data_IF_280662113053
#
_entry.id   IF_280662113053
#
_cell.length_a   1.000
_cell.length_b   1.000
_cell.length_c   1.000
_cell.angle_alpha   90.00
_cell.angle_beta   90.00
_cell.angle_gamma   90.00
#
_symmetry.space_group_name_H-M   'P 1'
#
loop_
_entity.id
_entity.type
_entity.pdbx_description
1 polymer ?
#
# COMPACT_ATOMS: atom_id res chain seq x y z
N UNK A 1 -26.89 -0.33 -33.51
CA UNK A 1 -26.16 0.48 -32.61
C UNK A 1 -26.17 -0.52 -31.15
N UNK A 2 -24.79 -0.05 -31.11
CA UNK A 2 -23.84 -0.93 -29.25
C UNK A 2 -25.11 -0.38 -28.22
N UNK A 3 -25.46 -1.35 -27.65
CA UNK A 3 -26.33 -0.99 -26.50
C UNK A 3 -26.48 -0.46 -25.48
N UNK A 4 -24.82 -0.47 -25.44
CA UNK A 4 -23.97 0.44 -24.30
C UNK A 4 -23.05 1.13 -24.67
N UNK A 5 -22.47 2.69 -24.11
CA UNK A 5 -21.74 2.86 -24.70
C UNK A 5 -20.22 2.62 -24.57
N UNK A 6 -19.53 1.83 -23.92
CA UNK A 6 -18.94 0.99 -23.38
C UNK A 6 -19.24 -0.55 -23.31
N UNK A 7 -18.05 -1.29 -23.34
CA UNK A 7 -18.16 -2.95 -23.21
C UNK A 7 -17.51 -2.86 -21.80
N UNK A 8 -16.70 -2.07 -21.05
CA UNK A 8 -16.14 -1.80 -19.96
C UNK A 8 -16.11 -0.16 -19.37
N UNK A 9 -16.86 -0.15 -18.49
CA UNK A 9 -16.27 0.78 -17.33
C UNK A 9 -15.64 -0.11 -16.43
N UNK A 10 -14.27 1.07 -16.01
CA UNK A 10 -13.35 0.62 -15.07
C UNK A 10 -13.88 2.21 -13.98
N UNK A 11 -14.13 1.26 -12.87
CA UNK A 11 -13.77 3.00 -11.58
C UNK A 11 -12.55 2.38 -10.94
N UNK A 12 -11.54 3.36 -10.83
CA UNK A 12 -10.57 3.53 -10.17
C UNK A 12 -9.30 3.14 -11.31
N UNK A 13 -8.02 4.18 -11.24
CA UNK A 13 -6.89 3.68 -12.29
C UNK A 13 -6.00 3.61 -11.28
N UNK A 14 -5.84 2.51 -10.82
CA UNK A 14 -4.98 2.10 -9.93
C UNK A 14 -4.33 0.89 -10.75
N UNK A 15 -2.82 0.62 -10.15
CA UNK A 15 -2.31 -1.24 -10.69
C UNK A 15 -3.42 -1.63 -11.17
N UNK A 16 -4.87 -2.06 -10.04
CA UNK A 16 -5.59 -3.29 -10.93
C UNK A 16 -6.32 -2.56 -12.31
N UNK A 17 -6.74 -1.50 -12.14
CA UNK A 17 -7.75 0.15 -12.74
C UNK A 17 -7.30 -0.77 -13.96
N UNK A 18 -5.60 -0.20 -13.79
CA UNK A 18 -5.12 0.25 -15.24
C UNK A 18 -4.65 -0.68 -16.23
N UNK A 19 -4.30 -2.11 -15.46
CA UNK A 19 -3.98 -3.47 -15.75
C UNK A 19 -5.19 -3.89 -17.03
N UNK A 20 -6.31 -3.87 -16.20
CA UNK A 20 -7.59 -4.68 -16.12
C UNK A 20 -8.12 -3.79 -17.83
N UNK A 21 -8.25 -2.51 -18.15
CA UNK A 21 -9.10 -1.41 -18.85
C UNK A 21 -7.50 -2.08 -19.93
N UNK A 22 -6.11 -1.71 -19.61
CA UNK A 22 -5.45 -1.35 -20.98
C UNK A 22 -5.26 -3.29 -21.79
N UNK A 23 -5.68 -3.97 -20.82
CA UNK A 23 -5.85 -5.53 -21.51
C UNK A 23 -7.28 -5.44 -22.46
N UNK A 24 -8.01 -5.23 -21.76
CA UNK A 24 -9.69 -5.36 -22.40
C UNK A 24 -9.58 -4.43 -23.46
N UNK A 25 -9.17 -3.16 -23.61
CA UNK A 25 -8.69 -2.10 -25.09
C UNK A 25 -7.51 -2.84 -25.65
N UNK A 26 -6.95 -3.72 -25.48
CA UNK A 26 -6.19 -4.42 -26.48
C UNK A 26 -6.40 -6.01 -27.18
N UNK A 27 -7.81 -6.35 -26.53
CA UNK A 27 -8.26 -7.15 -26.86
C UNK A 27 -9.81 -6.75 -27.88
N UNK A 28 -9.43 -5.42 -27.98
CA UNK A 28 -10.86 -4.84 -28.86
C UNK A 28 -11.95 -4.33 -27.98
N UNK A 29 -12.03 -4.32 -26.72
CA UNK A 29 -13.17 -3.74 -25.96
C UNK A 29 -13.04 -1.96 -26.23
N UNK A 30 -14.35 -1.43 -26.27
CA UNK A 30 -14.56 -0.32 -26.07
C UNK A 30 -14.53 0.05 -24.27
N UNK A 31 -13.06 0.81 -23.89
CA UNK A 31 -13.19 0.72 -22.33
C UNK A 31 -13.26 2.28 -21.86
N UNK A 32 -13.89 2.82 -20.88
CA UNK A 32 -13.60 3.54 -20.12
C UNK A 32 -12.95 3.94 -18.67
N UNK A 33 -12.49 4.27 -17.99
CA UNK A 33 -11.63 4.12 -16.54
C UNK A 33 -11.69 5.98 -16.35
N UNK A 34 -12.25 5.61 -15.07
CA UNK A 34 -12.81 6.70 -14.04
C UNK A 34 -11.94 6.92 -13.09
N UNK A 35 -11.09 7.88 -12.88
CA UNK A 35 -10.54 8.50 -11.83
C UNK A 35 -10.50 9.69 -11.16
N UNK A 36 -10.66 9.87 -9.83
CA UNK A 36 -10.82 10.83 -9.38
C UNK A 36 -9.66 11.74 -8.79
N UNK A 37 -8.40 10.93 -9.00
CA UNK A 37 -7.13 11.93 -8.34
C UNK A 37 -6.30 11.83 -9.42
N UNK A 38 -5.44 10.68 -9.79
CA UNK A 38 -4.44 10.86 -10.83
C UNK A 38 -4.42 9.11 -11.19
N UNK A 39 -3.97 8.94 -12.17
CA UNK A 39 -3.73 7.49 -13.06
C UNK A 39 -2.36 7.14 -12.56
N UNK A 40 -2.28 5.74 -12.07
CA UNK A 40 -1.21 5.10 -11.47
C UNK A 40 -1.54 4.95 -9.95
N UNK A 41 -2.84 5.36 -8.89
CA UNK A 41 -3.23 4.98 -7.51
C UNK A 41 -2.22 4.92 -6.63
N UNK A 42 -2.42 4.07 -5.83
CA UNK A 42 -1.85 4.38 -4.98
C UNK A 42 -0.47 3.88 -5.00
N UNK A 43 0.17 2.75 -5.36
CA UNK A 43 1.21 2.03 -5.62
C UNK A 43 2.17 2.79 -6.15
N UNK A 44 2.01 3.69 -7.44
CA UNK A 44 2.66 5.04 -8.26
C UNK A 44 3.07 5.89 -7.53
N UNK A 45 1.86 6.46 -7.04
CA UNK A 45 1.68 7.76 -6.67
C UNK A 45 1.76 8.23 -4.58
N UNK A 46 1.92 7.11 -4.04
CA UNK A 46 0.94 7.32 -2.74
C UNK A 46 1.54 6.24 -1.65
N UNK A 47 2.52 5.20 -2.16
CA UNK A 47 2.94 4.10 -1.19
C UNK A 47 4.07 3.15 -1.70
N UNK A 48 4.24 2.52 -3.05
CA UNK A 48 5.50 1.71 -3.02
C UNK A 48 6.63 2.48 -3.94
N UNK A 49 6.40 3.05 -4.55
CA UNK A 49 7.38 4.40 -4.85
C UNK A 49 7.66 5.01 -4.39
N UNK A 50 6.98 6.09 -4.02
CA UNK A 50 7.16 7.02 -3.55
C UNK A 50 7.94 6.69 -2.36
N UNK A 51 7.51 5.65 -1.29
CA UNK A 51 8.03 5.29 -0.03
C UNK A 51 9.44 4.31 -0.45
N UNK A 52 9.99 3.57 -1.31
CA UNK A 52 11.07 3.54 -2.01
C UNK A 52 11.95 4.03 -1.89
N UNK A 53 11.75 5.37 -2.46
CA UNK A 53 12.90 6.34 -2.91
C UNK A 53 13.04 6.94 -1.89
N UNK A 54 12.27 7.26 -0.55
CA UNK A 54 12.16 7.43 0.60
C UNK A 54 13.07 6.27 1.32
N UNK A 55 13.10 5.06 1.37
CA UNK A 55 13.69 4.65 1.81
C UNK A 55 15.35 4.39 1.30
N UNK A 56 15.60 4.24 0.36
CA UNK A 56 17.18 4.13 -0.42
C UNK A 56 17.70 5.67 -0.24
N UNK A 57 16.73 6.55 0.16
CA UNK A 57 17.39 7.88 0.66
C UNK A 57 17.85 7.77 2.24
N UNK A 58 16.85 6.98 3.03
CA UNK A 58 17.20 7.23 4.23
C UNK A 58 18.44 6.06 4.68
N UNK A 59 18.70 5.58 3.52
CA UNK A 59 20.47 4.55 3.96
C UNK A 59 21.63 5.37 3.78
N UNK A 60 21.44 6.12 2.74
CA UNK A 60 22.65 6.91 2.45
C UNK A 60 23.42 7.41 3.55
N UNK A 61 22.65 8.12 4.72
CA UNK A 61 23.85 7.81 5.70
C UNK A 61 24.43 7.32 6.30
N UNK A 62 23.98 5.76 6.50
CA UNK A 62 24.50 4.70 7.08
C UNK A 62 25.44 3.60 6.33
N UNK A 63 25.69 4.24 5.15
CA UNK A 63 26.31 3.94 3.89
C UNK A 63 27.49 5.07 3.89
N UNK A 64 27.40 6.35 4.36
CA UNK A 64 28.16 7.35 4.56
C UNK A 64 29.25 7.06 5.74
N UNK A 65 28.50 6.68 6.84
CA UNK A 65 29.08 5.90 8.16
C UNK A 65 29.95 4.98 7.85
N UNK A 66 29.70 4.21 6.82
CA UNK A 66 30.19 3.11 6.83
C UNK A 66 31.35 2.89 6.02
N UNK A 67 31.17 4.10 4.88
CA UNK A 67 32.65 4.23 3.99
C UNK A 67 33.54 4.93 4.70
N UNK A 68 33.48 5.26 6.18
CA UNK A 68 34.99 6.07 6.43
C UNK A 68 35.89 4.90 7.25
N UNK A 69 35.24 3.77 7.27
CA UNK A 69 35.96 2.02 7.96
C UNK A 69 36.66 2.01 6.46
N UNK A 70 36.09 2.26 5.22
CA UNK A 70 37.28 1.70 4.04
C UNK A 70 37.98 2.92 3.54
N UNK A 71 38.45 3.89 4.12
CA UNK A 71 39.30 4.79 3.92
C UNK A 71 38.26 6.58 3.23
N UNK A 72 37.05 6.21 2.91
CA UNK A 72 36.37 7.50 2.29
C UNK A 72 36.55 8.34 3.69
N UNK A 73 36.59 9.79 3.23
CA UNK A 73 36.74 11.03 4.13
C UNK A 73 35.52 12.31 3.59
N UNK A 74 34.75 12.21 4.49
CA UNK A 74 33.51 13.38 3.93
C UNK A 74 33.84 14.74 4.86
N UNK A 75 33.79 15.57 3.93
CA UNK A 75 33.79 17.30 4.92
C UNK A 75 32.63 17.75 5.72
N UNK A 76 31.76 16.61 6.23
CA UNK A 76 30.57 16.89 6.61
C UNK A 76 29.30 16.33 5.97
N UNK A 77 27.98 15.65 5.76
CA UNK A 77 26.85 15.74 5.44
C UNK A 77 25.70 16.05 5.65
N UNK A 78 25.24 16.95 4.22
CA UNK A 78 24.25 17.41 4.73
C UNK A 78 23.04 17.39 3.67
N UNK A 79 22.05 16.80 4.77
CA UNK A 79 20.20 16.61 3.66
C UNK A 79 19.65 17.75 3.65
N UNK A 80 19.38 17.38 2.27
CA UNK A 80 17.99 18.51 2.22
C UNK A 80 17.06 17.66 1.59
N UNK A 81 15.81 17.97 2.78
CA UNK A 81 14.94 16.68 2.74
C UNK A 81 13.89 17.38 1.51
N UNK A 82 13.43 18.98 1.72
CA UNK A 82 13.04 19.53 0.82
C UNK A 82 13.07 19.57 -1.28
N UNK A 83 14.23 19.71 -1.22
CA UNK A 83 14.84 19.05 -2.32
C UNK A 83 14.87 17.25 -2.96
N UNK A 84 15.07 16.70 -1.90
CA UNK A 84 14.90 15.42 -2.07
C UNK A 84 12.95 14.79 -2.50
N UNK A 85 12.27 15.54 -1.36
CA UNK A 85 10.66 15.31 -1.86
C UNK A 85 10.01 16.11 -3.38
N UNK A 86 11.19 16.63 -3.50
CA UNK A 86 10.90 17.53 -5.15
C UNK A 86 11.54 16.57 -6.18
N UNK A 87 12.94 15.79 -6.29
CA UNK A 87 13.13 15.33 -6.82
C UNK A 87 11.80 13.81 -6.78
N UNK A 88 11.90 13.19 -5.79
CA UNK A 88 10.60 12.33 -5.74
C UNK A 88 9.34 12.65 -6.66
N UNK A 89 8.86 13.70 -6.63
CA UNK A 89 7.56 14.29 -7.13
C UNK A 89 7.99 14.50 -8.24
N UNK A 90 8.89 15.13 -9.16
CA UNK A 90 9.50 14.79 -10.58
C UNK A 90 9.20 13.14 -11.06
N UNK A 91 9.67 12.34 -10.49
CA UNK A 91 10.02 11.06 -10.74
C UNK A 91 8.54 10.34 -11.13
N UNK A 92 7.67 10.70 -9.55
CA UNK A 92 5.69 10.39 -10.16
C UNK A 92 5.18 10.92 -11.03
N UNK A 93 5.79 12.31 -11.75
CA UNK A 93 4.90 12.59 -12.30
C UNK A 93 5.10 12.04 -13.81
N UNK A 94 6.54 11.85 -13.96
CA UNK A 94 7.18 10.91 -14.74
C UNK A 94 6.78 9.88 -15.45
N UNK A 95 6.57 9.16 -14.10
CA UNK A 95 5.73 7.48 -14.28
C UNK A 95 4.35 8.01 -14.25
N UNK A 96 3.52 8.86 -13.67
CA UNK A 96 2.09 9.16 -13.97
C UNK A 96 1.66 9.42 -15.70
N UNK A 97 2.60 10.13 -16.25
CA UNK A 97 2.27 10.16 -17.57
C UNK A 97 2.94 8.86 -18.18
N UNK A 98 3.62 7.53 -17.77
CA UNK A 98 3.88 6.40 -18.41
C UNK A 98 2.41 5.77 -18.45
N UNK A 99 1.93 6.06 -17.55
CA UNK A 99 0.48 5.47 -17.31
C UNK A 99 -0.71 5.74 -17.67
N UNK A 100 -0.65 7.06 -17.83
CA UNK A 100 -1.78 8.01 -18.78
C UNK A 100 -1.17 7.73 -20.39
N UNK A 101 -0.19 7.01 -20.92
CA UNK A 101 0.64 6.77 -22.03
C UNK A 101 0.18 5.51 -22.23
N UNK A 102 0.15 4.34 -21.24
CA UNK A 102 -0.34 2.92 -21.52
C UNK A 102 -1.81 2.45 -21.91
N UNK A 103 -2.49 3.60 -21.33
CA UNK A 103 -4.12 3.55 -21.25
C UNK A 103 -4.43 3.93 -22.78
N UNK A 104 -3.65 5.21 -23.00
CA UNK A 104 -4.02 6.32 -24.32
C UNK A 104 -3.90 5.14 -25.82
N UNK A 105 -2.75 4.04 -25.73
CA UNK A 105 -1.91 3.46 -26.40
C UNK A 105 -2.66 2.01 -26.61
N UNK A 106 -3.53 1.95 -25.72
CA UNK A 106 -4.68 0.99 -25.71
C UNK A 106 -5.96 1.51 -26.21
N UNK A 107 -6.47 2.40 -26.60
CA UNK A 107 -7.16 3.38 -26.61
C UNK A 107 -8.79 3.10 -25.31
N UNK A 108 -7.99 3.34 -24.41
CA UNK A 108 -8.75 3.34 -23.03
C UNK A 108 -9.25 5.11 -22.72
N UNK A 109 -10.06 5.57 -23.13
CA UNK A 109 -10.63 6.98 -22.55
C UNK A 109 -10.83 7.07 -21.11
N UNK A 110 -10.17 8.28 -20.90
CA UNK A 110 -10.40 8.39 -19.79
C UNK A 110 -10.77 9.47 -19.04
N UNK A 111 -11.77 9.12 -17.69
CA UNK A 111 -12.77 10.25 -17.18
C UNK A 111 -12.01 10.44 -16.13
N UNK A 112 -11.87 11.80 -15.59
CA UNK A 112 -11.30 12.57 -14.30
C UNK A 112 -12.90 12.71 -13.69
N UNK A 113 -12.82 12.05 -12.57
CA UNK A 113 -13.67 12.48 -11.68
C UNK A 113 -14.04 11.19 -10.55
N UNK A 114 -14.95 11.24 -9.72
CA UNK A 114 -15.42 10.23 -9.04
C UNK A 114 -16.98 9.68 -9.77
N UNK A 115 -16.67 8.34 -9.66
CA UNK A 115 -17.44 7.20 -10.65
C UNK A 115 -18.44 6.76 -9.49
N UNK A 116 -19.91 6.85 -9.38
CA UNK A 116 -20.53 6.33 -8.62
C UNK A 116 -22.10 5.39 -9.09
N UNK A 117 -22.06 4.10 -9.19
CA UNK A 117 -23.24 3.33 -9.90
C UNK A 117 -24.65 3.70 -9.11
N UNK A 118 -25.26 4.12 -10.20
CA UNK A 118 -26.61 4.50 -10.35
C UNK A 118 -27.71 3.41 -10.36
N UNK A 119 -27.26 2.45 -11.50
CA UNK A 119 -27.48 0.99 -11.85
C UNK A 119 -26.89 0.16 -12.16
N UNK A 120 -26.71 -1.28 -12.37
CA UNK A 120 -25.79 -2.39 -12.34
C UNK A 120 -25.29 -1.89 -13.90
N UNK A 121 -25.69 -0.92 -14.83
CA UNK A 121 -25.07 -0.75 -15.96
C UNK A 121 -24.55 1.13 -16.06
N UNK A 122 -24.54 1.73 -15.48
CA UNK A 122 -25.23 2.67 -15.65
C UNK A 122 -23.88 3.68 -14.62
N UNK A 123 -22.94 4.11 -14.53
CA UNK A 123 -21.85 5.33 -13.89
C UNK A 123 -22.18 6.72 -13.72
N UNK A 124 -22.49 7.29 -13.29
CA UNK A 124 -22.61 8.67 -12.74
C UNK A 124 -21.22 9.42 -12.48
N UNK A 125 -20.99 10.77 -13.06
CA UNK A 125 -19.74 11.29 -13.03
C UNK A 125 -19.97 13.01 -13.07
N UNK A 126 -20.24 13.11 -11.78
CA UNK A 126 -20.34 14.57 -12.05
C UNK A 126 -21.94 14.86 -12.14
N UNK A 127 -22.51 15.44 -13.48
CA UNK A 127 -23.76 15.79 -13.97
C UNK A 127 -23.60 14.24 -15.34
N UNK A 128 -22.99 13.97 -15.88
CA UNK A 128 -22.55 12.76 -16.50
C UNK A 128 -22.98 11.25 -16.35
N UNK A 129 -23.66 10.78 -17.35
CA UNK A 129 -24.03 9.65 -16.94
C UNK A 129 -23.44 8.70 -18.32
N UNK A 130 -22.96 7.72 -18.45
CA UNK A 130 -22.28 6.41 -19.04
C UNK A 130 -22.69 5.25 -18.58
N UNK A 131 -22.95 4.25 -19.80
CA UNK A 131 -23.27 3.14 -19.60
C UNK A 131 -22.28 1.98 -20.32
N UNK A 132 -22.45 0.71 -19.14
CA UNK A 132 -21.64 -0.43 -19.93
C UNK A 132 -21.76 -1.17 -19.81
N UNK A 133 -21.92 -2.52 -20.61
CA UNK A 133 -22.05 -3.81 -20.40
C UNK A 133 -21.75 -4.36 -19.14
N UNK A 134 -20.15 -4.52 -18.90
CA UNK A 134 -19.19 -4.35 -17.79
C UNK A 134 -18.84 -3.37 -16.86
N UNK A 135 -18.99 -3.49 -15.89
CA UNK A 135 -18.44 -2.60 -14.51
C UNK A 135 -16.99 -3.48 -13.97
N UNK A 136 -16.43 -2.40 -13.73
CA UNK A 136 -15.04 -3.14 -12.83
C UNK A 136 -14.61 -1.87 -11.68
N UNK A 137 -14.72 -2.60 -10.43
CA UNK A 137 -14.52 -1.61 -9.12
C UNK A 137 -13.20 -1.74 -9.03
N UNK A 138 -12.48 -0.87 -9.12
CA UNK A 138 -10.54 -0.87 -8.57
C UNK A 138 -10.79 0.06 -8.14
N UNK A 139 -11.10 0.51 -6.88
CA UNK A 139 -10.76 1.82 -5.95
C UNK A 139 -10.15 1.59 -4.99
N UNK A 140 -9.12 0.24 -4.90
CA UNK A 140 -8.61 0.35 -3.80
C UNK A 140 -8.60 0.12 -2.19
N UNK A 141 -7.81 0.49 -1.72
CA UNK A 141 -7.85 0.72 -0.37
C UNK A 141 -8.09 2.24 0.37
N UNK A 142 -8.32 2.94 1.64
CA UNK A 142 -7.66 4.00 2.19
C UNK A 142 -7.38 4.15 3.28
N UNK A 143 -6.71 4.70 4.26
CA UNK A 143 -5.81 4.93 4.88
C UNK A 143 -6.87 5.07 6.48
N UNK A 144 -6.64 3.90 7.54
CA UNK A 144 -7.87 4.07 8.59
C UNK A 144 -7.38 4.91 9.55
N UNK A 145 -8.12 5.62 10.13
CA UNK A 145 -7.22 6.48 11.81
C UNK A 145 -9.07 6.23 12.39
N UNK A 146 -8.39 5.77 13.81
CA UNK A 146 -10.30 5.46 14.94
C UNK A 146 -10.17 7.06 15.01
N UNK A 147 -11.54 7.13 15.77
CA UNK A 147 -12.51 8.36 16.12
C UNK A 147 -11.27 8.05 17.62
N UNK A 148 -11.04 9.12 17.87
CA UNK A 148 -10.20 9.70 19.37
C UNK A 148 -9.82 10.91 18.93
N UNK A 149 -10.34 11.43 19.95
CA UNK A 149 -9.77 13.19 20.09
C UNK A 149 -8.68 13.47 19.69
N UNK A 150 -8.81 14.18 19.11
CA UNK A 150 -7.31 15.16 18.52
C UNK A 150 -7.25 13.85 17.35
N UNK A 151 -7.20 13.03 16.63
CA UNK A 151 -7.37 12.46 15.37
C UNK A 151 -7.38 13.42 14.14
N UNK A 152 -7.93 14.70 14.18
CA UNK A 152 -7.48 15.38 12.99
C UNK A 152 -6.24 15.99 12.82
N UNK A 153 -5.43 15.98 13.93
CA UNK A 153 -3.90 16.37 13.86
C UNK A 153 -2.67 15.53 13.73
N UNK A 154 -3.22 14.29 13.45
CA UNK A 154 -2.84 12.82 12.92
C UNK A 154 -2.46 12.83 11.28
N UNK A 155 -1.47 12.55 10.57
CA UNK A 155 -1.06 12.60 9.20
C UNK A 155 -1.39 10.89 8.97
N UNK A 156 -1.93 10.28 7.64
CA UNK A 156 -1.59 9.05 7.20
C UNK A 156 -0.16 8.81 6.02
N UNK A 157 0.02 7.43 5.89
CA UNK A 157 0.34 7.29 4.64
C UNK A 157 0.91 8.34 3.91
N UNK A 158 -0.26 8.97 3.22
CA UNK A 158 -0.43 9.87 1.97
C UNK A 158 0.33 10.90 2.30
N UNK A 159 0.16 12.04 3.68
CA UNK A 159 0.34 13.14 4.04
C UNK A 159 1.92 13.01 4.59
N UNK A 160 2.57 11.37 4.86
CA UNK A 160 3.23 11.56 4.95
C UNK A 160 4.68 11.39 4.34
N UNK A 161 4.35 11.30 2.85
CA UNK A 161 4.92 11.13 1.77
C UNK A 161 5.05 12.47 1.09
N UNK A 162 4.27 13.83 1.41
CA UNK A 162 4.40 14.75 1.12
C UNK A 162 5.31 15.91 2.18
N UNK A 163 5.55 15.76 3.48
CA UNK A 163 5.59 16.40 4.08
C UNK A 163 6.77 17.66 3.81
N UNK A 164 6.52 18.83 3.86
CA UNK A 164 7.67 20.15 3.59
C UNK A 164 8.85 19.68 3.88
N UNK A 165 8.77 19.52 5.51
CA UNK A 165 9.52 19.59 6.43
C UNK A 165 10.21 18.05 6.85
N UNK A 166 10.81 17.69 7.11
CA UNK A 166 11.37 16.33 8.37
C UNK A 166 10.78 16.65 9.24
N UNK A 167 10.21 16.19 10.51
CA UNK A 167 9.67 16.21 11.67
C UNK A 167 11.00 15.99 12.32
N UNK A 168 11.24 16.55 13.29
CA UNK A 168 12.40 16.21 14.46
C UNK A 168 11.99 15.26 15.21
N UNK A 169 10.63 14.90 15.68
CA UNK A 169 9.86 14.15 16.35
C UNK A 169 8.68 13.43 15.72
N UNK A 170 8.59 11.88 15.55
CA UNK A 170 7.29 11.56 15.20
C UNK A 170 7.09 10.13 16.26
N UNK A 171 5.47 10.20 16.30
CA UNK A 171 5.27 9.20 16.59
C UNK A 171 4.49 8.41 15.62
N UNK A 172 4.78 6.89 15.59
CA UNK A 172 4.12 6.40 14.19
C UNK A 172 3.37 5.16 14.68
N UNK A 173 1.96 5.16 14.71
CA UNK A 173 0.78 4.60 15.38
C UNK A 173 0.53 2.85 14.32
N UNK A 174 1.29 1.99 14.80
CA UNK A 174 0.70 0.91 13.69
C UNK A 174 2.09 0.22 14.06
N UNK A 175 1.66 -1.37 13.49
CA UNK A 175 2.92 -2.34 13.95
C UNK A 175 2.51 -3.48 12.24
N UNK A 176 1.71 -2.65 11.27
CA UNK A 176 1.94 -3.72 10.00
C UNK A 176 3.13 -2.58 9.55
N UNK A 177 3.18 -3.16 7.76
CA UNK A 177 4.39 -3.13 6.96
C UNK A 177 5.06 -1.10 7.28
N UNK A 178 3.81 -0.33 6.76
CA UNK A 178 3.84 0.68 6.68
C UNK A 178 4.17 1.73 7.46
N UNK A 179 3.90 0.95 9.14
CA UNK A 179 4.30 1.83 10.34
C UNK A 179 5.74 1.36 10.37
N UNK A 180 6.38 0.28 10.03
CA UNK A 180 7.67 -0.13 9.83
C UNK A 180 8.85 0.24 8.90
N UNK A 181 8.23 0.98 8.05
CA UNK A 181 9.03 1.48 6.48
C UNK A 181 9.24 2.81 6.96
N UNK A 182 7.87 3.77 7.21
CA UNK A 182 8.43 5.18 7.96
C UNK A 182 9.06 5.30 9.15
N UNK A 183 9.15 3.94 10.07
CA UNK A 183 9.67 4.15 11.49
C UNK A 183 11.53 4.27 10.85
N UNK A 184 11.94 3.14 9.77
CA UNK A 184 13.24 3.08 9.28
C UNK A 184 13.53 4.50 8.52
N UNK A 185 12.53 5.25 7.40
CA UNK A 185 12.86 6.00 6.98
C UNK A 185 12.39 7.15 7.89
N UNK A 186 12.12 7.89 8.62
CA UNK A 186 12.25 8.83 9.46
C UNK A 186 13.45 9.21 10.06
N UNK A 187 13.83 7.40 10.85
CA UNK A 187 15.41 7.08 11.65
C UNK A 187 16.36 7.50 10.74
N UNK A 188 16.33 6.82 9.87
CA UNK A 188 17.63 6.86 8.89
C UNK A 188 17.55 8.43 8.14
N UNK A 189 17.06 8.74 8.45
CA UNK A 189 16.85 10.69 7.83
C UNK A 189 17.01 11.14 9.32
N UNK A 190 17.47 10.93 10.41
CA UNK A 190 18.15 11.41 11.47
C UNK A 190 16.97 12.06 12.49
N UNK A 191 15.47 11.37 12.43
CA UNK A 191 14.08 12.05 12.60
C UNK A 191 14.03 10.87 14.26
N UNK A 192 13.64 11.58 15.72
CA UNK A 192 13.38 10.52 17.02
C UNK A 192 12.25 10.05 16.70
N UNK A 193 12.35 8.62 16.48
CA UNK A 193 10.83 7.91 15.93
C UNK A 193 10.32 6.97 17.52
N UNK A 194 9.19 7.12 17.53
CA UNK A 194 8.48 6.20 18.72
C UNK A 194 7.45 5.57 17.76
N UNK A 195 7.52 4.57 17.83
CA UNK A 195 6.65 3.52 17.01
C UNK A 195 5.38 3.19 18.42
N UNK A 196 4.12 3.11 17.95
CA UNK A 196 3.00 2.65 19.21
C UNK A 196 2.12 2.04 18.74
N UNK A 197 2.12 0.52 19.47
CA UNK A 197 1.14 0.23 19.00
C UNK A 197 0.21 -1.10 19.93
N UNK A 198 -0.69 -1.87 20.15
CA UNK A 198 -1.86 -2.35 20.90
C UNK A 198 -1.13 -4.16 21.14
N UNK A 199 -0.55 -4.79 19.43
CA UNK A 199 0.27 -5.91 20.27
C UNK A 199 1.35 -6.09 20.78
N UNK A 200 2.16 -7.35 21.18
CA UNK A 200 3.69 -7.28 21.84
C UNK A 200 4.70 -7.22 20.56
N UNK A 201 4.40 -7.29 19.45
CA UNK A 201 5.05 -7.39 18.22
C UNK A 201 4.83 -6.75 17.10
N UNK A 202 5.83 -6.10 16.43
CA UNK A 202 5.48 -5.68 14.76
C UNK A 202 5.35 -6.69 13.75
N UNK A 203 4.53 -6.54 12.72
CA UNK A 203 4.33 -7.60 11.44
C UNK A 203 3.54 -8.95 11.68
N UNK A 204 2.18 -8.80 12.43
CA UNK A 204 1.67 -9.76 12.35
C UNK A 204 1.22 -10.28 11.67
N UNK A 205 1.62 -11.64 11.05
CA UNK A 205 1.35 -12.78 10.29
C UNK A 205 3.08 -13.10 9.48
N UNK A 206 3.57 -12.91 9.99
CA UNK A 206 5.75 -12.86 9.51
C UNK A 206 5.67 -14.12 10.54
N UNK A 207 6.74 -14.68 10.10
CA UNK A 207 7.29 -15.71 11.19
C UNK A 207 7.81 -15.02 12.40
N UNK A 208 8.06 -15.71 13.80
CA UNK A 208 7.89 -14.80 14.72
C UNK A 208 10.00 -14.64 15.13
N UNK A 209 10.50 -15.55 14.11
CA UNK A 209 11.78 -15.11 14.82
C UNK A 209 12.19 -13.82 13.73
N UNK A 210 11.68 -13.63 12.70
CA UNK A 210 11.68 -12.55 11.16
C UNK A 210 11.21 -11.05 12.35
N UNK A 211 10.29 -11.58 12.97
CA UNK A 211 9.67 -10.36 13.72
C UNK A 211 10.42 -9.92 15.28
N UNK A 212 11.04 -10.92 15.74
CA UNK A 212 11.82 -10.61 16.37
C UNK A 212 13.41 -9.79 16.33
N UNK A 213 13.75 -10.45 15.37
CA UNK A 213 14.81 -9.59 14.79
C UNK A 213 14.78 -8.27 14.49
N UNK A 214 13.33 -8.01 13.78
CA UNK A 214 13.26 -6.87 12.99
C UNK A 214 13.56 -5.83 14.32
N UNK A 215 12.47 -6.15 15.21
CA UNK A 215 12.39 -5.29 16.62
C UNK A 215 14.05 -5.22 17.27
N UNK A 216 14.22 -6.25 17.32
CA UNK A 216 15.84 -5.68 17.80
C UNK A 216 16.80 -4.67 16.69
N UNK A 217 17.01 -4.97 15.55
CA UNK A 217 17.67 -3.90 14.62
C UNK A 217 17.08 -2.72 14.99
N UNK A 218 15.29 -2.62 15.01
CA UNK A 218 14.94 -1.02 14.92
C UNK A 218 15.46 -0.67 15.87
N UNK A 219 15.34 -1.05 17.15
CA UNK A 219 15.74 -0.60 18.51
C UNK A 219 17.15 -0.22 18.79
N UNK A 220 18.16 -0.78 18.28
CA UNK A 220 19.60 -0.49 17.75
C UNK A 220 19.75 0.77 16.95
N UNK A 221 18.93 0.48 15.69
CA UNK A 221 19.00 1.89 15.14
C UNK A 221 18.18 3.24 15.41
N UNK A 222 17.87 3.14 16.67
CA UNK A 222 17.19 4.25 18.12
C UNK A 222 16.08 4.51 17.81
N UNK A 223 15.10 3.46 17.62
CA UNK A 223 13.18 3.29 17.33
C UNK A 223 12.96 3.13 18.90
N UNK A 224 12.26 3.81 19.21
CA UNK A 224 11.78 3.52 20.79
C UNK A 224 10.46 2.67 20.15
N UNK A 225 10.39 1.44 20.86
CA UNK A 225 9.46 1.06 20.32
C UNK A 225 8.06 0.74 22.17
N UNK A 226 7.12 1.08 21.62
CA UNK A 226 5.85 1.46 22.67
C UNK A 226 4.91 -0.01 22.30
N UNK A 227 5.22 -1.14 23.15
CA UNK A 227 4.08 -2.57 22.75
C UNK A 227 2.96 -2.22 23.94
N UNK A 228 1.88 -2.91 23.33
CA UNK A 228 0.63 -3.20 24.64
C UNK A 228 -0.06 -1.68 24.79
N UNK A 229 0.06 -0.92 24.00
CA UNK A 229 -0.60 0.42 23.91
C UNK A 229 -0.83 0.94 23.32
N UNK A 230 -1.64 2.06 23.10
CA UNK A 230 -2.26 2.71 22.31
C UNK A 230 -2.73 4.04 23.08
N UNK A 231 -2.74 5.54 21.48
CA UNK A 231 -3.11 6.68 21.75
C UNK A 231 -4.32 6.70 22.46
N UNK A 232 -5.03 7.47 23.29
CA UNK A 232 -6.40 7.83 23.70
C UNK A 232 -6.56 8.77 22.96
N UNK A 233 -5.73 10.11 22.83
CA UNK A 233 -5.84 11.34 22.56
C UNK A 233 -4.91 11.99 21.97
N UNK A 234 -4.95 13.17 21.17
CA UNK A 234 -4.13 13.62 20.66
C UNK A 234 -3.86 15.54 21.25
N UNK A 235 -2.70 15.74 21.61
CA UNK A 235 -3.33 17.59 21.93
C UNK A 235 -2.29 17.74 21.42
N UNK A 236 -2.64 19.25 20.83
CA UNK A 236 -2.18 20.30 20.09
C UNK A 236 -1.42 21.20 20.94
N UNK A 237 0.01 21.78 21.23
CA UNK A 237 0.27 22.20 22.13
C UNK A 237 1.46 23.10 21.16
N UNK A 238 2.19 24.15 22.36
CA UNK A 238 2.89 25.03 21.59
C UNK A 238 4.67 24.62 20.85
N UNK A 239 4.56 23.47 21.14
CA UNK A 239 5.94 22.56 20.47
C UNK A 239 5.70 21.34 19.74
N UNK A 240 4.47 21.39 19.42
CA UNK A 240 3.69 20.34 18.58
C UNK A 240 3.36 19.90 19.38
N UNK A 241 2.55 18.02 18.66
CA UNK A 241 1.90 17.67 20.09
C UNK A 241 2.20 16.83 20.93
N UNK A 242 1.03 16.50 21.88
CA UNK A 242 1.07 15.65 23.63
C UNK A 242 0.22 14.27 22.48
N UNK A 243 0.91 12.98 22.63
CA UNK A 243 0.21 12.01 22.22
C UNK A 243 0.16 11.19 23.95
N UNK A 244 -1.25 11.10 24.12
CA UNK A 244 -1.57 10.46 25.76
C UNK A 244 -1.58 8.89 24.76
N UNK A 245 -1.22 7.96 25.96
CA UNK A 245 -1.36 6.45 25.28
C UNK A 245 -2.03 6.40 26.86
N UNK A 246 -2.76 4.65 26.47
CA UNK A 246 -3.93 4.09 27.50
C UNK A 246 -2.45 3.51 29.02
N UNK A 247 -1.38 3.54 29.06
CA UNK A 247 -0.79 3.52 30.10
C UNK A 247 -0.46 4.87 30.91
N UNK A 248 -1.24 5.80 30.73
CA UNK A 248 -1.08 6.79 31.48
C UNK A 248 0.03 7.90 31.17
N UNK A 249 1.13 7.29 30.11
CA UNK A 249 2.18 8.06 29.79
C UNK A 249 1.69 9.15 28.28
N UNK A 250 2.58 10.02 28.14
CA UNK A 250 2.88 10.35 26.52
C UNK A 250 3.90 11.17 26.20
N UNK A 251 3.60 10.84 24.99
CA UNK A 251 4.53 11.16 24.21
C UNK A 251 4.57 12.51 23.12
N UNK A 252 5.81 13.61 23.44
CA UNK A 252 5.82 15.37 22.72
C UNK A 252 6.41 14.85 21.25
N UNK A 253 5.93 14.78 20.37
CA UNK A 253 5.98 14.67 18.79
C UNK A 253 5.80 15.79 17.97
N UNK A 254 6.65 16.29 17.03
CA UNK A 254 6.10 17.51 15.93
C UNK A 254 5.19 16.91 14.94
N UNK A 255 4.78 15.72 14.67
CA UNK A 255 3.96 14.74 13.78
C UNK A 255 3.44 13.51 14.11
N UNK A 256 2.40 13.28 13.99
CA UNK A 256 2.06 11.43 14.38
C UNK A 256 1.32 11.22 13.02
N UNK A 257 1.96 10.36 12.91
CA UNK A 257 1.43 9.10 11.72
C UNK A 257 0.40 7.96 12.11
N UNK A 258 -0.48 8.05 11.71
CA UNK A 258 -1.43 6.68 11.61
C UNK A 258 -1.33 5.91 10.84
N UNK A 259 -0.74 4.28 11.18
CA UNK A 259 -0.34 3.40 10.20
C UNK A 259 -1.28 2.42 10.40
N UNK A 260 -2.34 2.56 10.88
CA UNK A 260 -3.26 0.96 11.69
C UNK A 260 -4.06 0.31 11.15
N UNK A 261 -3.82 0.40 9.51
CA UNK A 261 -4.47 -0.78 8.82
C UNK A 261 -5.19 0.21 7.45
N UNK A 262 -5.53 -0.31 6.43
CA UNK A 262 -6.20 0.27 5.12
C UNK A 262 -7.84 -0.24 5.43
N UNK A 263 -9.09 0.16 4.82
CA UNK A 263 -10.40 -0.11 4.64
C UNK A 263 -10.51 -0.05 3.03
N UNK A 264 -11.55 -0.89 2.94
CA UNK A 264 -11.65 -0.49 1.45
C UNK A 264 -11.91 0.64 0.76
N UNK A 265 -12.32 1.49 -0.18
CA UNK A 265 -12.89 2.86 -0.81
C UNK A 265 -13.92 2.41 -0.87
N UNK A 266 -15.16 1.89 -0.50
CA UNK A 266 -16.38 1.85 -0.98
C UNK A 266 -17.53 2.63 -0.46
N UNK A 267 -17.23 3.77 0.31
CA UNK A 267 -17.92 4.39 0.78
C UNK A 267 -18.79 5.43 -0.22
N UNK A 268 -19.91 5.46 -0.60
CA UNK A 268 -20.29 6.62 -1.20
C UNK A 268 -19.87 6.44 -3.31
N UNK A 269 -19.81 4.87 -3.40
CA UNK A 269 -19.77 4.55 -4.72
C UNK A 269 -21.66 4.08 -5.41
N UNK A 270 -22.27 3.68 -4.73
CA UNK A 270 -23.54 3.68 -4.76
C UNK A 270 -23.88 2.11 -5.12
N UNK A 271 -23.14 1.45 -4.14
CA UNK A 271 -22.73 -0.12 -4.17
C UNK A 271 -24.18 -0.49 -3.55
N UNK A 272 -24.60 -0.35 -2.83
CA UNK A 272 -25.75 -0.37 -1.89
C UNK A 272 -26.88 -0.55 -2.10
N UNK A 273 -26.91 1.16 -3.00
CA UNK A 273 -28.27 1.19 -3.80
C UNK A 273 -28.40 0.14 -5.11
N UNK A 274 -27.39 -0.63 -5.42
CA UNK A 274 -27.54 -1.14 -6.44
C UNK A 274 -27.56 -2.68 -6.07
N UNK A 275 -27.75 -3.10 -5.13
CA UNK A 275 -27.43 -4.23 -4.36
C UNK A 275 -25.85 -5.47 -4.65
N UNK A 276 -25.02 -4.64 -4.47
CA UNK A 276 -23.71 -5.35 -4.63
C UNK A 276 -23.28 -5.56 -3.05
N UNK A 277 -23.03 -7.29 -2.75
CA UNK A 277 -22.85 -7.48 -1.51
C UNK A 277 -21.60 -7.22 -0.97
N UNK A 278 -21.32 -6.37 0.15
CA UNK A 278 -20.36 -5.97 1.43
C UNK A 278 -19.87 -6.79 2.37
N UNK A 279 -19.04 -6.63 2.93
CA UNK A 279 -18.51 -7.32 4.37
C UNK A 279 -18.80 -6.39 5.13
N UNK A 280 -18.72 -6.34 6.76
CA UNK A 280 -18.76 -5.43 7.51
C UNK A 280 -17.81 -4.43 7.30
N UNK A 281 -16.48 -4.89 7.12
CA UNK A 281 -15.59 -3.90 6.90
C UNK A 281 -15.19 -2.84 5.58
N UNK A 282 -16.54 -3.40 4.52
CA UNK A 282 -16.73 -2.46 3.19
C UNK A 282 -16.32 -3.48 2.15
N UNK A 283 -15.47 -4.38 1.89
CA UNK A 283 -14.91 -4.89 1.07
C UNK A 283 -16.27 -6.15 0.00
N UNK A 284 -16.18 -5.31 -0.78
CA UNK A 284 -16.87 -5.81 -1.80
C UNK A 284 -16.61 -7.32 -2.36
N UNK A 285 -17.72 -8.17 -1.84
CA UNK A 285 -18.09 -9.95 -2.26
C UNK A 285 -17.72 -10.08 -3.34
N UNK A 286 -16.28 -10.99 -4.03
CA UNK A 286 -16.64 -11.95 -5.48
C UNK A 286 -16.47 -13.25 -5.26
N UNK A 287 -16.78 -13.85 -6.02
CA UNK A 287 -16.18 -15.01 -6.40
C UNK A 287 -14.59 -15.00 -6.77
N UNK A 288 -13.90 -16.66 -7.27
CA UNK A 288 -12.92 -17.03 -7.77
C UNK A 288 -12.30 -16.02 -9.23
N UNK A 289 -13.63 -15.22 -9.87
CA UNK A 289 -13.64 -15.23 -11.35
C UNK A 289 -13.70 -13.14 -11.10
N UNK A 290 -13.31 -12.76 -9.80
CA UNK A 290 -13.45 -11.63 -9.59
C UNK A 290 -15.24 -10.95 -9.60
N UNK A 291 -16.44 -11.84 -9.59
CA UNK A 291 -17.20 -11.21 -9.84
C UNK A 291 -18.27 -11.21 -8.76
N UNK A 292 -18.91 -9.87 -8.59
CA UNK A 292 -19.58 -10.40 -7.41
C UNK A 292 -20.87 -10.51 -7.70
N UNK A 293 -22.30 -10.54 -6.63
CA UNK A 293 -23.16 -10.72 -6.76
C UNK A 293 -23.99 -9.90 -7.35
N UNK A 294 -23.71 -9.53 -8.26
CA UNK A 294 -24.43 -8.96 -9.82
C UNK A 294 -23.49 -9.42 -10.79
N UNK A 295 -23.97 -9.91 -12.15
CA UNK A 295 -22.99 -10.69 -13.14
C UNK A 295 -22.59 -10.19 -13.87
N UNK A 296 -22.51 -8.64 -13.82
CA UNK A 296 -22.01 -7.41 -14.95
C UNK A 296 -21.30 -6.79 -14.00
N UNK A 297 -20.72 -7.15 -12.53
CA UNK A 297 -20.05 -6.51 -11.77
C UNK A 297 -19.14 -6.79 -11.20
N UNK A 298 -17.91 -6.54 -11.57
CA UNK A 298 -16.52 -6.99 -10.80
C UNK A 298 -15.97 -6.25 -10.06
N UNK A 299 -15.38 -6.78 -8.99
CA UNK A 299 -13.95 -6.26 -8.17
C UNK A 299 -12.98 -6.96 -8.43
N UNK A 300 -11.95 -6.31 -7.48
CA UNK A 300 -10.60 -6.69 -7.98
C UNK A 300 -9.53 -5.65 -6.89
N UNK A 301 -7.99 -6.31 -6.57
CA UNK A 301 -7.39 -5.11 -5.80
C UNK A 301 -8.08 -5.42 -4.33
N UNK A 302 -7.66 -4.21 -3.75
CA UNK A 302 -7.64 -3.91 -1.87
C UNK A 302 -9.32 -4.05 -1.79
N UNK A 303 -9.67 -3.11 -2.82
CA UNK A 303 -11.24 -3.55 -2.45
C UNK A 303 -12.23 -4.45 -2.32
N UNK A 304 -11.28 -5.69 -2.58
CA UNK A 304 -11.99 -7.24 -2.00
C UNK A 304 -11.41 -7.47 -0.41
N UNK A 305 -10.30 -6.84 -0.21
CA UNK A 305 -9.79 -7.18 0.59
C UNK A 305 -9.51 -8.82 1.25
N UNK A 306 -8.86 -9.29 0.04
CA UNK A 306 -8.31 -10.76 0.26
C UNK A 306 -6.86 -10.48 0.68
N UNK A 307 -5.67 -10.61 -0.82
CA UNK A 307 -4.38 -10.18 -0.27
C UNK A 307 -3.79 -8.25 -1.02
N UNK A 308 -3.36 -7.58 -0.47
CA UNK A 308 -3.82 -6.88 -0.49
C UNK A 308 -2.28 -5.85 -1.06
N UNK A 309 -1.67 -6.38 -2.08
CA UNK A 309 -0.57 -6.29 -2.85
C UNK A 309 -0.55 -5.95 -3.96
N UNK A 310 0.01 -5.27 -4.49
CA UNK A 310 -0.06 -4.72 -5.42
C UNK A 310 0.34 -5.80 -6.93
N UNK A 311 1.23 -6.79 -6.81
CA UNK A 311 1.18 -7.85 -7.96
C UNK A 311 0.26 -8.76 -8.04
N UNK A 312 -0.53 -8.80 -7.07
CA UNK A 312 -2.12 -9.71 -6.48
C UNK A 312 -2.88 -9.21 -7.68
N UNK A 313 -3.13 -7.68 -7.58
CA UNK A 313 -4.56 -6.73 -7.93
C UNK A 313 -4.03 -6.68 -9.10
N UNK A 314 -2.60 -6.94 -9.99
CA UNK A 314 -1.73 -6.97 -11.39
C UNK A 314 -2.39 -7.94 -11.88
N UNK A 315 -1.97 -9.43 -10.99
CA UNK A 315 -2.76 -10.70 -11.27
C UNK A 315 -4.37 -11.28 -11.87
N UNK A 316 -4.28 -10.68 -10.45
CA UNK A 316 -6.43 -10.28 -10.66
C UNK A 316 -6.48 -9.51 -11.74
N UNK A 317 -6.31 -8.61 -12.12
CA UNK A 317 -6.78 -7.67 -13.13
C UNK A 317 -6.14 -8.58 -14.69
N UNK A 318 -5.18 -8.92 -14.30
CA UNK A 318 -4.61 -9.76 -15.86
C UNK A 318 -5.72 -11.20 -16.36
N UNK A 319 -6.05 -12.18 -14.92
CA UNK A 319 -7.30 -13.16 -14.75
C UNK A 319 -8.19 -12.48 -15.39
N UNK A 320 -8.84 -11.50 -14.82
CA UNK A 320 -10.12 -10.85 -15.43
C UNK A 320 -10.37 -10.41 -16.60
N UNK A 321 -9.31 -9.90 -17.34
CA UNK A 321 -9.31 -9.21 -18.81
C UNK A 321 -9.25 -10.49 -20.05
N UNK A 322 -8.57 -11.73 -19.38
CA UNK A 322 -8.62 -12.54 -20.01
C UNK A 322 -9.96 -13.47 -19.97
N UNK A 323 -10.07 -14.05 -19.15
CA UNK A 323 -11.53 -14.45 -18.99
C UNK A 323 -12.35 -13.50 -19.61
N UNK A 324 -12.92 -12.21 -19.30
CA UNK A 324 -13.83 -11.60 -20.00
C UNK A 324 -13.86 -11.18 -21.50
N UNK A 325 -12.68 -10.82 -21.76
CA UNK A 325 -12.49 -10.38 -23.35
C UNK A 325 -11.63 -11.01 -24.17
N UNK A 326 -10.71 -11.50 -23.99
CA UNK A 326 -10.13 -13.08 -24.44
C UNK A 326 -10.69 -14.34 -24.60
N UNK A 327 -11.84 -14.42 -24.06
CA UNK A 327 -12.30 -16.30 -23.80
C UNK A 327 -10.89 -17.09 -23.07
N UNK A 328 -10.36 -16.62 -23.07
CA UNK A 328 -9.60 -17.73 -21.98
C UNK A 328 -9.80 -17.61 -20.35
N UNK A 329 -10.27 -18.59 -20.10
CA UNK A 329 -11.07 -18.61 -18.41
C UNK A 329 -9.54 -19.15 -17.59
N UNK A 330 -9.41 -17.83 -16.50
CA UNK A 330 -8.24 -17.85 -15.99
C UNK A 330 -8.42 -17.09 -14.57
N UNK A 331 -8.54 -18.11 -13.43
CA UNK A 331 -8.27 -17.27 -11.89
C UNK A 331 -6.71 -17.03 -11.18
N UNK A 332 -6.68 -16.15 -10.30
CA UNK A 332 -5.81 -15.66 -9.47
C UNK A 332 -5.56 -17.11 -8.69
N UNK A 333 -4.12 -17.64 -8.56
CA UNK A 333 -3.86 -18.83 -7.63
C UNK A 333 -3.09 -18.05 -6.15
N UNK A 334 -3.67 -18.02 -5.08
CA UNK A 334 -3.40 -16.97 -4.00
C UNK A 334 -2.62 -18.14 -3.00
N UNK A 335 -1.97 -19.30 -3.17
CA UNK A 335 -0.77 -19.58 -2.67
C UNK A 335 0.33 -18.99 -2.98
N UNK A 336 1.23 -19.04 -1.70
CA UNK A 336 2.32 -18.33 -2.02
C UNK A 336 3.16 -17.26 -2.04
N UNK A 337 2.31 -16.67 -2.13
CA UNK A 337 2.71 -15.01 -2.24
C UNK A 337 3.56 -14.69 -1.96
N UNK A 338 4.48 -14.24 -2.38
CA UNK A 338 5.83 -13.51 -1.88
C UNK A 338 5.49 -12.24 -1.38
N UNK A 339 5.83 -11.70 -0.30
CA UNK A 339 6.02 -10.45 0.42
C UNK A 339 7.39 -10.01 0.97
N UNK A 340 7.47 -8.61 0.91
CA UNK A 340 8.64 -8.35 0.72
C UNK A 340 8.39 -6.71 1.81
N UNK A 341 8.82 -6.58 3.08
CA UNK A 341 8.77 -5.21 3.67
C UNK A 341 9.83 -4.43 3.98
N UNK A 342 9.61 -3.22 3.30
CA UNK A 342 11.45 -2.59 3.24
C UNK A 342 11.34 -1.62 4.45
N UNK A 343 11.81 -2.44 5.44
CA UNK A 343 11.93 -2.50 6.48
C UNK A 343 13.41 -1.98 7.13
N UNK A 344 14.31 -1.48 7.74
CA UNK A 344 15.71 -2.11 7.90
C UNK A 344 16.26 -2.16 9.14
N UNK A 345 16.87 -3.69 9.27
CA UNK A 345 16.86 -4.22 7.44
C UNK A 345 16.00 -4.89 7.10
N UNK A 346 15.69 -4.65 5.64
CA UNK A 346 14.35 -5.34 4.35
C UNK A 346 14.30 -7.26 5.14
N UNK A 347 13.00 -7.28 5.54
CA UNK A 347 12.97 -8.18 5.62
C UNK A 347 12.17 -9.18 4.38
N UNK A 348 11.23 -10.62 3.80
CA UNK A 348 10.68 -10.97 3.01
C UNK A 348 10.13 -12.72 3.26
N UNK A 349 9.22 -12.87 2.84
CA UNK A 349 8.94 -14.37 2.89
C UNK A 349 7.66 -14.49 1.99
N UNK A 350 7.77 -16.04 1.94
CA UNK A 350 6.97 -16.37 1.08
C UNK A 350 6.62 -17.76 1.44
N UNK A 351 5.48 -18.53 1.26
CA UNK A 351 4.92 -19.96 1.77
C UNK A 351 4.50 -19.32 3.45
N UNK A 352 4.98 -20.65 4.32
CA UNK A 352 4.02 -20.65 5.52
C UNK A 352 5.32 -19.89 6.51
N UNK A 353 4.66 -19.55 7.59
CA UNK A 353 5.54 -19.41 8.42
C UNK A 353 5.72 -20.84 9.33
N UNK A 354 6.57 -21.23 10.47
CA UNK A 354 7.20 -22.05 11.08
C UNK A 354 6.00 -22.80 11.74
N UNK A 355 5.13 -21.11 12.63
CA UNK A 355 3.53 -21.59 13.08
C UNK A 355 2.85 -22.22 12.33
N UNK A 356 2.59 -21.44 10.97
CA UNK A 356 1.26 -22.21 10.35
C UNK A 356 2.01 -23.60 10.13
N UNK A 357 3.35 -23.84 9.52
CA UNK A 357 3.50 -25.12 9.08
C UNK A 357 3.01 -26.25 10.12
N UNK A 358 3.72 -25.69 11.34
CA UNK A 358 3.03 -26.66 12.37
C UNK A 358 1.55 -26.97 12.74
N UNK A 359 0.87 -25.98 11.96
CA UNK A 359 -0.46 -26.71 12.56
C UNK A 359 -1.20 -27.22 10.70
N UNK A 360 0.19 -27.06 9.93
CA UNK A 360 -0.47 -27.97 8.65
C UNK A 360 -0.12 -29.03 8.82
N UNK A 361 0.99 -29.48 9.32
CA UNK A 361 2.13 -30.72 9.74
C UNK A 361 2.33 -31.27 10.48
N UNK A 362 2.43 -33.16 10.31
CA UNK A 362 2.33 -33.44 11.80
C UNK A 362 4.01 -33.07 12.53
N UNK A 363 5.20 -32.91 11.34
CA UNK A 363 6.44 -33.15 11.39
C UNK A 363 7.00 -32.18 10.55
N UNK A 364 8.19 -30.88 10.90
CA UNK A 364 8.62 -30.16 10.17
C UNK A 364 9.71 -29.75 10.82
N UNK A 365 10.88 -29.46 9.62
CA UNK A 365 11.76 -29.22 10.27
C UNK A 365 12.52 -27.91 10.07
N UNK A 366 12.80 -27.13 11.07
CA UNK A 366 13.37 -25.63 11.46
C UNK A 366 13.81 -25.32 11.20
N UNK A 367 15.11 -24.60 10.10
CA UNK A 367 16.78 -24.36 9.79
C UNK A 367 16.37 -22.64 9.90
N UNK A 368 18.05 -22.32 10.81
CA UNK A 368 18.06 -20.76 10.77
C UNK A 368 19.51 -20.93 10.26
N UNK A 369 19.35 -20.06 8.73
CA UNK A 369 20.83 -19.92 8.57
C UNK A 369 20.93 -18.39 8.84
N UNK A 370 22.38 -18.25 10.06
CA UNK A 370 22.66 -16.88 10.46
C UNK A 370 23.30 -16.30 9.14
N UNK A 371 24.17 -16.79 8.54
CA UNK A 371 25.25 -16.64 7.37
C UNK A 371 24.53 -17.37 6.41
N UNK A 372 24.54 -16.59 5.20
CA UNK A 372 24.75 -17.06 3.48
C UNK A 372 25.69 -17.04 3.35
N UNK A 373 26.73 -17.76 3.39
CA UNK A 373 28.00 -17.41 2.41
C UNK A 373 27.25 -18.25 1.17
N UNK A 374 27.55 -17.78 -0.28
CA UNK A 374 27.70 -18.17 -1.53
C UNK A 374 28.53 -19.06 -1.75
N UNK A 375 28.55 -20.40 -1.56
CA UNK A 375 29.66 -21.45 -2.10
C UNK A 375 30.39 -21.08 -3.21
N UNK A 376 31.62 -20.67 -2.48
CA UNK A 376 32.92 -20.39 -3.43
C UNK A 376 33.71 -21.99 -3.86
N UNK A 377 32.23 -22.57 -4.56
CA UNK A 377 33.07 -23.55 -5.53
C UNK A 377 34.41 -23.33 -5.96
N UNK A 378 35.30 -23.37 -5.58
CA UNK A 378 36.33 -23.39 -6.41
C UNK A 378 36.25 -24.52 -7.43
N UNK A 379 35.53 -24.04 -9.06
CA UNK A 379 35.95 -25.56 -9.63
C UNK A 379 37.01 -25.60 -10.14
N UNK A 380 37.99 -26.56 -9.99
CA UNK A 380 39.11 -27.07 -10.34
C UNK A 380 38.56 -27.31 -12.03
#
# INVERSE_FOLDING_TARGET
MAKFDYDLITIGAGSGGVRASRLAGAYGARVAIIEELREGGTCVLRGCVPKKLLVYGSHVAEELSDAEGYGWKFDGTNHNWAGMIEAKNRELDRLHQLYVNLLDNAGVERISGRGILIDKHTVKIGRKEITAEKILIAVGGWPYKPDIPGIEHSISSNEALELSERPKRIVIVGSGYIAVEFAGIFAGFGSKVDIVFRADKVLRGFDIDLRNALMEEMTKKGVRIQTQCLPERIEKSKAGYKVHLSNGKYIEADQVLYATGRVPNTKGLGLESVGVSLRENGAIVVNEWNQSNISNVYALGDVTDRINLTPVAIAEAQAFAETVFNNAPKNMDYQDIPCAVFSQPPISSVGLSEEAAREKFDEIDAVSYTHLTLPTTTIV
#
